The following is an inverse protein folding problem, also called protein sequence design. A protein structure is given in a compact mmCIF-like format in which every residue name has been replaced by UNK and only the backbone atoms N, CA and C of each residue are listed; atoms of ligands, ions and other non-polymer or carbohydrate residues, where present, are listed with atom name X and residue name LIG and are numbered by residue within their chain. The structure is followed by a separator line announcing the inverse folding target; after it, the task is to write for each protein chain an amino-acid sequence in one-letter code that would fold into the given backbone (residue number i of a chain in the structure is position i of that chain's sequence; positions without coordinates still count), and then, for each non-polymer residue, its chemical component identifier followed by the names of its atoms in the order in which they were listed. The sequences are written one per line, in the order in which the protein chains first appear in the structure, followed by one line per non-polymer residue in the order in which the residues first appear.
data_IF_301645963836
#
_entry.id   IF_301645963836
#
_cell.length_a   1.000
_cell.length_b   1.000
_cell.length_c   1.000
_cell.angle_alpha   90.00
_cell.angle_beta   90.00
_cell.angle_gamma   90.00
#
_symmetry.space_group_name_H-M   'P 1'
#
loop_
_entity.id
_entity.type
_entity.pdbx_description
1 polymer ?
#
# COMPACT_ATOMS: atom_id res chain seq x y z
N UNK A 1 9.89 14.27 -1.83
CA UNK A 1 9.63 13.25 -1.59
C UNK A 1 8.22 13.05 -1.10
N UNK A 2 7.00 12.96 -1.93
CA UNK A 2 5.91 13.34 -0.96
C UNK A 2 5.32 11.96 -0.73
N UNK A 3 5.02 11.21 0.81
CA UNK A 3 4.29 10.49 1.54
C UNK A 3 2.89 10.10 1.42
N UNK A 4 1.96 9.59 1.72
CA UNK A 4 0.99 9.43 1.86
C UNK A 4 0.86 8.17 2.79
N UNK A 5 -0.21 8.55 3.25
CA UNK A 5 -0.71 7.85 4.65
C UNK A 5 -1.41 6.63 3.88
N UNK A 6 -1.49 5.28 4.97
CA UNK A 6 -2.34 4.11 4.39
C UNK A 6 -3.76 4.23 4.31
N UNK A 7 -4.68 5.34 4.79
CA UNK A 7 -6.13 5.79 4.36
C UNK A 7 -5.64 7.03 3.28
N UNK A 8 -4.84 7.37 2.65
CA UNK A 8 -5.04 8.42 1.30
C UNK A 8 -4.86 7.01 -0.10
N UNK A 9 -3.65 6.23 0.52
CA UNK A 9 -3.37 5.34 -0.37
C UNK A 9 -4.92 4.45 -0.65
N UNK A 10 -5.11 3.74 0.11
CA UNK A 10 -7.01 2.93 0.32
C UNK A 10 -7.72 3.99 -0.47
N UNK A 11 -7.85 4.68 -0.50
CA UNK A 11 -8.77 5.90 -1.46
C UNK A 11 -8.07 5.83 -2.92
N UNK A 12 -7.21 6.04 -2.96
CA UNK A 12 -6.34 6.14 -4.29
C UNK A 12 -6.73 4.84 -5.00
N UNK A 13 -5.70 3.22 -4.16
CA UNK A 13 -6.07 2.56 -4.82
C UNK A 13 -7.79 1.53 -4.72
N UNK A 14 -8.46 2.43 -3.92
CA UNK A 14 -9.90 1.74 -4.06
C UNK A 14 -9.55 0.52 -3.30
N UNK A 15 -9.17 0.44 -1.96
CA UNK A 15 -9.22 -0.51 -1.35
C UNK A 15 -9.47 -0.31 0.34
N UNK A 16 -9.80 -1.31 0.83
CA UNK A 16 -10.02 -0.96 2.63
C UNK A 16 -8.74 -0.77 3.12
N UNK A 17 -8.12 0.06 4.11
CA UNK A 17 -7.09 0.65 5.25
C UNK A 17 -6.59 -0.33 5.72
N UNK A 18 -7.24 -1.62 5.82
CA UNK A 18 -6.51 -2.82 6.43
C UNK A 18 -6.04 -3.99 5.59
N UNK A 19 -6.05 -3.78 4.14
CA UNK A 19 -5.41 -4.35 3.08
C UNK A 19 -4.48 -3.53 2.63
N UNK A 20 -4.58 -2.13 2.50
CA UNK A 20 -3.09 -1.44 2.47
C UNK A 20 -2.56 -1.77 3.48
N UNK A 21 -2.76 -1.79 5.12
CA UNK A 21 -1.86 -2.02 5.91
C UNK A 21 -0.75 -3.72 5.34
N UNK A 22 -1.96 -4.65 5.03
CA UNK A 22 -1.32 -6.27 4.57
C UNK A 22 -0.24 -5.87 3.11
N UNK A 23 -0.75 -5.14 2.62
CA UNK A 23 0.46 -5.06 1.38
C UNK A 23 1.60 -4.19 1.72
N UNK A 24 1.44 -2.71 3.01
CA UNK A 24 2.82 -2.95 3.95
C UNK A 24 3.74 -3.67 3.93
N UNK A 25 2.90 -4.49 4.91
CA UNK A 25 3.39 -5.97 5.87
C UNK A 25 4.03 -6.71 4.95
N UNK A 26 3.52 -7.16 3.89
CA UNK A 26 4.05 -7.94 2.94
C UNK A 26 4.83 -7.32 2.24
N UNK A 27 5.45 -6.53 2.47
CA UNK A 27 6.86 -5.62 1.68
C UNK A 27 6.03 -5.79 0.12
N UNK A 28 5.14 -5.63 -0.14
CA UNK A 28 4.38 -5.33 -1.73
C UNK A 28 4.51 -4.20 -2.31
N UNK A 29 4.72 -2.87 -1.50
CA UNK A 29 5.12 -1.79 -1.92
C UNK A 29 6.59 -1.14 -1.54
N UNK A 30 7.22 -0.96 -2.44
CA UNK A 30 8.65 -0.30 -1.98
C UNK A 30 8.68 1.13 -2.14
N UNK A 31 9.21 1.08 -0.33
CA UNK A 31 10.01 2.40 -0.25
C UNK A 31 8.71 3.14 1.07
N UNK A 32 7.82 1.87 0.83
CA UNK A 32 6.91 1.95 2.71
C UNK A 32 7.70 2.30 3.78
N UNK A 33 7.40 2.97 4.72
CA UNK A 33 8.04 2.77 6.02
C UNK A 33 7.28 3.08 7.22
N UNK A 34 6.98 2.03 8.36
CA UNK A 34 6.18 1.99 9.12
C UNK A 34 6.80 2.90 10.44
N UNK A 35 5.61 3.72 10.53
CA UNK A 35 5.85 4.90 11.13
C UNK A 35 4.82 4.88 12.19
N UNK A 36 5.04 3.81 13.61
CA UNK A 36 4.44 3.26 14.44
C UNK A 36 3.11 2.10 14.13
N UNK A 37 1.90 3.00 14.16
CA UNK A 37 0.76 2.76 14.30
C UNK A 37 0.23 3.27 12.80
N UNK A 38 0.89 3.92 11.84
CA UNK A 38 0.71 4.22 10.72
C UNK A 38 1.91 3.95 9.84
N UNK A 39 1.51 4.28 8.17
CA UNK A 39 2.61 3.44 7.12
C UNK A 39 2.48 4.79 6.30
N UNK A 40 4.07 5.25 6.36
CA UNK A 40 4.41 6.33 5.04
C UNK A 40 4.34 5.36 3.93
N UNK A 41 3.74 5.24 2.64
CA UNK A 41 3.70 4.83 1.60
C UNK A 41 3.98 5.97 0.91
N UNK A 42 4.96 5.97 -0.56
CA UNK A 42 5.54 6.77 -1.47
C UNK A 42 4.46 7.29 -2.09
N UNK A 43 3.97 8.47 -2.64
CA UNK A 43 2.88 9.09 -3.65
C UNK A 43 2.96 8.03 -4.84
N UNK A 44 4.49 7.81 -5.53
CA UNK A 44 4.91 7.02 -6.43
C UNK A 44 4.71 5.57 -6.36
N UNK A 45 4.19 5.34 -4.98
CA UNK A 45 3.96 3.51 -4.63
C UNK A 45 2.72 3.36 -6.03
N UNK A 46 2.74 2.20 -6.65
CA UNK A 46 1.73 1.58 -7.98
C UNK A 46 0.88 0.70 -6.81
N UNK A 47 -0.29 0.27 -6.91
CA UNK A 47 -0.90 -0.24 -6.43
C UNK A 47 0.18 -1.91 -7.13
N UNK A 48 0.57 -3.03 -6.02
CA UNK A 48 0.80 -3.86 -6.21
C UNK A 48 -0.07 -4.82 -7.23
N UNK A 49 0.26 -5.09 -8.49
CA UNK A 49 -0.63 -6.09 -8.92
C UNK A 49 -1.06 -7.76 -7.84
N UNK A 50 -2.20 -7.33 -8.02
CA UNK A 50 -2.94 -8.36 -7.20
C UNK A 50 -3.08 -10.14 -7.66
N UNK A 51 -2.02 -11.21 -7.16
CA UNK A 51 -1.35 -11.95 -7.29
C UNK A 51 -2.86 -13.25 -7.33
N UNK A 52 -3.89 -12.45 -7.29
CA UNK A 52 -5.09 -13.59 -7.15
C UNK A 52 -5.52 -13.79 -7.99
N UNK A 53 -4.97 -12.93 -9.48
CA UNK A 53 -5.41 -13.50 -10.87
C UNK A 53 -3.65 -14.55 -11.46
N UNK A 54 -4.07 -15.35 -10.87
CA UNK A 54 -3.55 -16.50 -11.82
C UNK A 54 -4.31 -17.07 -12.92
N UNK A 55 -3.75 -16.05 -13.89
CA UNK A 55 -4.32 -16.60 -15.53
C UNK A 55 -4.25 -17.87 -15.73
N UNK A 56 -5.27 -19.15 -15.92
CA UNK A 56 -5.41 -20.26 -16.42
C UNK A 56 -6.34 -19.74 -17.63
#
# INVERSE_FOLDING_TARGET
MEYMTAKEAAAKWNISERRVQVLCEQTRIEGVARLGKSWAIPKDAQKPLDARKKGV
#
